data_IF_450739985109
#
_entry.id   IF_450739985109
#
_cell.length_a   1.000
_cell.length_b   1.000
_cell.length_c   1.000
_cell.angle_alpha   90.00
_cell.angle_beta   90.00
_cell.angle_gamma   90.00
#
_symmetry.space_group_name_H-M   'P 1'
#
loop_
_entity.id
_entity.type
_entity.pdbx_description
1 polymer ?
#
# COMPACT_ATOMS: atom_id res chain seq x y z
N UNK A 1 0.03 -36.38 33.34
CA UNK A 1 0.57 -35.46 32.46
C UNK A 1 0.04 -35.55 31.04
N UNK A 2 -0.63 -34.69 31.13
CA UNK A 2 -2.21 -34.26 29.98
C UNK A 2 -0.90 -33.85 29.07
N UNK A 3 -0.85 -34.08 27.55
CA UNK A 3 -1.11 -33.60 26.12
C UNK A 3 -1.99 -32.26 25.98
N UNK A 4 -1.28 -31.37 25.97
CA UNK A 4 -2.19 -29.82 25.64
C UNK A 4 -1.82 -29.92 24.06
N UNK A 5 -3.11 -30.89 23.29
CA UNK A 5 -2.62 -30.78 21.34
C UNK A 5 -3.80 -30.01 21.41
N UNK A 6 -4.08 -29.09 21.19
CA UNK A 6 -5.32 -28.43 20.30
C UNK A 6 -5.40 -26.75 20.30
N UNK A 7 -4.93 -26.42 19.29
CA UNK A 7 -5.82 -25.19 18.48
C UNK A 7 -5.88 -25.61 17.27
N UNK A 8 -6.30 -25.93 16.24
CA UNK A 8 -6.70 -25.83 15.27
C UNK A 8 -7.67 -24.64 15.09
N UNK A 9 -7.32 -23.81 13.52
CA UNK A 9 -8.37 -23.00 12.93
C UNK A 9 -7.84 -21.42 13.15
N UNK A 10 -7.84 -21.01 11.96
CA UNK A 10 -8.20 -21.06 10.78
C UNK A 10 -7.83 -20.55 9.81
N UNK A 11 -8.58 -21.17 8.33
CA UNK A 11 -8.33 -21.02 7.01
C UNK A 11 -9.18 -19.81 6.49
N UNK A 12 -7.94 -19.00 5.96
CA UNK A 12 -8.24 -17.79 5.04
C UNK A 12 -7.90 -17.95 3.70
N UNK A 13 -8.97 -19.21 2.81
CA UNK A 13 -8.55 -18.98 1.87
C UNK A 13 -9.26 -17.70 1.07
N UNK A 14 -8.21 -17.36 0.26
CA UNK A 14 -8.33 -15.99 -0.78
C UNK A 14 -8.77 -16.97 -2.15
N UNK A 15 -10.29 -17.58 -2.07
CA UNK A 15 -10.58 -17.64 -3.65
C UNK A 15 -10.67 -16.32 -4.21
N UNK A 16 -9.67 -15.87 -4.79
CA UNK A 16 -9.73 -14.71 -5.57
C UNK A 16 -9.23 -15.70 -6.96
N UNK A 17 -10.20 -15.78 -7.68
CA UNK A 17 -10.30 -16.25 -9.17
C UNK A 17 -9.47 -15.20 -10.14
N UNK A 18 -9.09 -15.51 -10.88
CA UNK A 18 -8.29 -13.94 -11.33
C UNK A 18 -9.04 -13.34 -12.45
N UNK A 19 -10.27 -12.40 -12.21
CA UNK A 19 -10.13 -11.25 -12.66
C UNK A 19 -8.68 -10.25 -13.19
N UNK A 20 -8.61 -10.19 -14.67
CA UNK A 20 -7.55 -9.61 -14.75
C UNK A 20 -7.74 -8.07 -14.11
N UNK A 21 -6.56 -8.18 -13.27
CA UNK A 21 -6.25 -7.12 -12.19
C UNK A 21 -5.50 -6.10 -13.45
N UNK A 22 -6.37 -5.13 -13.80
CA UNK A 22 -5.63 -3.74 -14.64
C UNK A 22 -4.51 -3.13 -13.41
N UNK A 23 -3.19 -3.43 -13.43
CA UNK A 23 -2.60 -2.70 -12.71
C UNK A 23 -2.86 -1.24 -12.03
N UNK A 24 -2.84 -0.83 -10.92
CA UNK A 24 -3.43 0.73 -10.63
C UNK A 24 -1.90 1.15 -10.39
N UNK A 25 -1.90 2.73 -10.57
CA UNK A 25 -0.85 3.51 -9.85
C UNK A 25 -0.77 3.11 -8.53
N UNK A 26 -1.94 2.56 -7.68
CA UNK A 26 -1.67 2.48 -6.22
C UNK A 26 -0.96 1.53 -5.97
N UNK A 27 -1.28 0.43 -7.07
CA UNK A 27 -0.95 -0.89 -7.10
C UNK A 27 0.86 -0.97 -7.42
N UNK A 28 1.49 -0.22 -8.11
CA UNK A 28 2.58 0.07 -8.59
C UNK A 28 3.35 0.81 -7.66
N UNK A 29 2.99 1.80 -7.03
CA UNK A 29 3.31 2.27 -5.57
C UNK A 29 3.92 1.87 -4.43
N UNK A 30 2.94 0.33 -4.12
CA UNK A 30 2.71 -0.27 -3.30
C UNK A 30 3.63 -1.79 -3.34
N UNK A 31 3.91 -1.83 -4.63
CA UNK A 31 4.55 -2.73 -5.31
C UNK A 31 6.18 -2.57 -5.53
N UNK A 32 6.40 -1.31 -5.69
CA UNK A 32 7.60 -0.88 -5.50
C UNK A 32 7.98 -0.65 -3.97
N UNK A 33 7.08 -0.15 -2.80
CA UNK A 33 7.30 -0.24 -1.67
C UNK A 33 8.03 -1.07 -1.34
N UNK A 34 6.94 -1.99 -1.10
CA UNK A 34 7.59 -3.56 -0.58
C UNK A 34 8.73 -4.14 -0.90
N UNK A 35 8.99 -3.71 -2.04
CA UNK A 35 9.93 -4.96 -3.36
C UNK A 35 11.58 -3.96 -2.46
N UNK A 36 11.24 -2.49 -1.78
CA UNK A 36 12.41 -2.23 -1.12
C UNK A 36 12.32 -2.26 0.34
N UNK A 37 11.49 -3.39 1.13
CA UNK A 37 11.16 -3.08 2.05
C UNK A 37 11.06 -1.95 3.33
N UNK A 38 10.48 -1.09 2.77
CA UNK A 38 10.23 0.52 3.07
C UNK A 38 8.77 0.38 3.86
N UNK A 39 8.63 0.96 5.10
CA UNK A 39 7.97 1.15 5.87
C UNK A 39 6.94 2.15 5.69
N UNK A 40 6.28 2.91 5.10
CA UNK A 40 5.34 3.65 4.68
C UNK A 40 5.38 5.03 5.61
N UNK A 41 5.06 4.40 7.05
CA UNK A 41 5.48 5.89 8.32
C UNK A 41 6.75 6.41 7.99
N UNK A 42 8.05 5.87 7.97
CA UNK A 42 9.00 6.27 7.12
C UNK A 42 9.43 7.13 6.20
N UNK A 43 8.57 6.59 5.08
CA UNK A 43 8.46 7.67 4.03
C UNK A 43 8.04 8.78 4.11
N UNK A 44 6.64 8.35 4.71
CA UNK A 44 5.85 9.53 5.04
C UNK A 44 6.34 10.74 5.54
N UNK A 45 7.40 10.65 6.78
CA UNK A 45 8.18 11.35 7.51
C UNK A 45 9.22 12.07 6.44
N UNK A 46 9.59 11.16 5.51
CA UNK A 46 10.92 12.27 4.99
C UNK A 46 10.57 12.68 3.79
N UNK A 47 9.32 12.17 3.26
CA UNK A 47 8.65 13.54 2.30
C UNK A 47 7.51 14.37 2.76
N UNK A 48 7.79 14.56 4.11
CA UNK A 48 6.59 15.41 4.49
C UNK A 48 5.47 15.37 4.44
N UNK A 49 5.19 14.37 4.19
CA UNK A 49 3.62 13.78 3.66
C UNK A 49 2.93 13.12 4.47
N UNK A 50 1.67 13.05 4.61
CA UNK A 50 1.10 12.80 6.21
C UNK A 50 1.04 11.24 5.18
N UNK A 51 1.31 10.14 6.60
CA UNK A 51 1.15 9.04 6.27
C UNK A 51 -0.34 8.20 5.21
N UNK A 52 -1.11 8.85 6.18
CA UNK A 52 -2.88 8.85 5.83
C UNK A 52 -2.90 8.90 4.28
N UNK A 53 -2.23 9.41 3.65
CA UNK A 53 -2.19 9.90 2.17
C UNK A 53 -1.24 9.01 1.16
N UNK A 54 -0.50 9.06 1.70
CA UNK A 54 0.17 7.53 1.26
C UNK A 54 -0.80 7.02 0.69
N UNK A 55 -0.82 5.90 2.27
CA UNK A 55 -1.89 4.70 1.92
C UNK A 55 -2.71 5.25 1.14
N UNK A 56 -3.91 6.31 1.12
CA UNK A 56 -4.67 6.46 0.31
C UNK A 56 -4.11 6.08 -1.39
N UNK A 57 -3.67 6.72 -1.77
CA UNK A 57 -2.59 6.52 -2.95
C UNK A 57 -2.70 4.85 -2.89
N UNK A 58 -1.77 4.29 -2.42
CA UNK A 58 -1.63 2.44 -2.36
C UNK A 58 -2.92 2.15 -2.38
N UNK A 59 -4.28 2.29 -1.74
CA UNK A 59 -5.38 1.88 -1.76
C UNK A 59 -6.44 2.62 -3.05
N UNK A 60 -5.81 3.77 -3.63
CA UNK A 60 -6.81 4.41 -4.48
C UNK A 60 -7.74 5.60 -4.53
N UNK A 61 -7.76 5.50 -2.81
CA UNK A 61 -8.64 6.35 -2.26
C UNK A 61 -8.44 8.09 -2.72
N UNK A 62 -8.10 8.32 -3.72
CA UNK A 62 -8.07 9.93 -4.38
C UNK A 62 -9.48 10.53 -3.69
N UNK A 63 -10.25 10.44 -3.07
CA UNK A 63 -11.01 10.85 -2.32
C UNK A 63 -10.43 11.59 -1.03
N UNK A 64 -9.69 11.09 -0.37
CA UNK A 64 -9.37 10.86 0.89
C UNK A 64 -8.36 12.02 1.10
N UNK A 65 -7.95 12.70 -0.30
CA UNK A 65 -6.89 13.87 -0.41
C UNK A 65 -7.22 14.84 -0.40
N UNK A 66 -6.65 16.04 0.55
CA UNK A 66 -7.25 17.64 0.45
C UNK A 66 -7.64 17.79 -1.14
N UNK A 67 -7.40 17.20 -2.22
CA UNK A 67 -7.90 17.93 -3.22
C UNK A 67 -6.98 17.18 -4.37
N UNK A 68 -7.37 17.21 -5.66
CA UNK A 68 -7.02 16.36 -7.24
C UNK A 68 -5.49 17.37 -7.51
N UNK A 69 -5.57 18.35 -6.95
CA UNK A 69 -3.94 19.44 -7.07
C UNK A 69 -3.31 18.60 -6.45
N UNK A 70 -3.26 18.25 -5.19
CA UNK A 70 -2.25 17.59 -4.31
C UNK A 70 -2.35 16.17 -4.65
N UNK A 71 -3.16 15.27 -5.33
CA UNK A 71 -3.43 13.96 -5.53
C UNK A 71 -1.63 13.51 -6.66
N UNK A 72 -1.99 14.69 -7.93
CA UNK A 72 -0.93 14.42 -8.44
C UNK A 72 0.31 14.42 -8.27
N UNK A 73 0.74 15.54 -7.38
CA UNK A 73 2.09 16.10 -6.66
C UNK A 73 2.94 15.07 -5.95
N UNK A 74 1.66 14.67 -4.84
CA UNK A 74 2.18 13.57 -4.17
C UNK A 74 2.05 12.19 -4.80
N UNK A 75 1.51 12.10 -5.80
CA UNK A 75 2.04 10.46 -6.54
C UNK A 75 3.33 10.81 -7.48
N UNK A 76 3.71 12.05 -8.02
CA UNK A 76 5.24 12.53 -8.42
C UNK A 76 6.23 12.25 -7.72
N UNK A 77 6.14 13.07 -6.56
CA UNK A 77 6.80 12.72 -5.14
C UNK A 77 7.28 11.25 -4.81
N UNK A 78 6.42 10.72 -4.32
CA UNK A 78 6.16 9.36 -4.26
C UNK A 78 6.61 8.54 -5.02
N UNK A 79 6.39 8.58 -6.32
CA UNK A 79 7.02 7.51 -7.53
C UNK A 79 8.35 8.19 -8.04
N UNK A 80 8.68 9.56 -7.51
CA UNK A 80 10.18 9.73 -7.81
C UNK A 80 11.15 9.25 -6.60
N UNK A 81 10.42 8.92 -5.43
CA UNK A 81 11.19 8.36 -4.42
C UNK A 81 11.66 6.94 -4.43
N UNK A 82 10.80 6.70 -5.08
CA UNK A 82 10.47 4.94 -5.36
C UNK A 82 11.42 4.43 -6.58
N UNK A 83 11.98 5.78 -7.14
CA UNK A 83 12.46 5.33 -8.56
C UNK A 83 11.75 4.90 -10.06
N UNK A 84 10.58 5.44 -9.74
CA UNK A 84 9.74 4.60 -10.61
C UNK A 84 9.11 5.81 -11.72
N UNK A 85 10.52 7.23 -11.56
CA UNK A 85 10.20 8.40 -12.62
C UNK A 85 10.81 8.39 -13.66
#
# INVERSE_FOLDING_TARGET
MTQDEKQTRETAETDQKPAEKTETVGDTLRCARLAKNQDLRDIAAYLCIRCQFLQALEENRYKELPGEAYANGFVRTYASYLGLD
#
